data_IF_067816678410
#
_entry.id   IF_067816678410
#
_cell.length_a   1.000
_cell.length_b   1.000
_cell.length_c   1.000
_cell.angle_alpha   90.00
_cell.angle_beta   90.00
_cell.angle_gamma   90.00
#
_symmetry.space_group_name_H-M   'P 1'
#
loop_
_entity.id
_entity.type
_entity.pdbx_description
1 polymer ?
#
# COMPACT_ATOMS: atom_id res chain seq x y z
N UNK A 1 -0.27 6.01 -18.30
CA UNK A 1 0.13 6.36 -17.33
C UNK A 1 1.53 5.56 -16.76
N UNK A 2 2.53 6.48 -16.16
CA UNK A 2 3.52 6.00 -16.35
C UNK A 2 4.64 5.30 -14.97
N UNK A 3 5.74 4.85 -14.78
CA UNK A 3 6.05 3.90 -13.42
C UNK A 3 6.26 4.95 -12.59
N UNK A 4 6.64 6.16 -12.96
CA UNK A 4 6.86 7.41 -11.78
C UNK A 4 6.03 7.50 -11.15
N UNK A 5 4.52 7.84 -11.63
CA UNK A 5 3.42 8.02 -10.92
C UNK A 5 3.20 7.27 -10.22
N UNK A 6 3.32 5.87 -10.19
CA UNK A 6 2.40 4.90 -9.48
C UNK A 6 3.78 4.67 -8.22
N UNK A 7 5.16 4.85 -8.25
CA UNK A 7 6.30 4.66 -7.40
C UNK A 7 6.37 6.30 -6.55
N UNK A 8 5.88 7.34 -6.97
CA UNK A 8 5.45 8.73 -6.12
C UNK A 8 4.68 8.31 -5.41
N UNK A 9 2.87 7.75 -6.04
CA UNK A 9 1.88 7.06 -5.24
C UNK A 9 2.18 6.47 -3.83
N UNK A 10 3.01 5.32 -4.27
CA UNK A 10 3.91 4.35 -3.44
C UNK A 10 4.64 4.75 -2.14
N UNK A 11 5.40 5.70 -2.34
CA UNK A 11 6.41 6.53 -1.39
C UNK A 11 5.42 7.48 -0.95
N UNK A 12 4.64 8.39 -1.11
CA UNK A 12 3.39 9.02 -0.22
C UNK A 12 2.42 7.84 0.68
N UNK A 13 1.82 6.99 -0.09
CA UNK A 13 1.23 6.25 0.95
C UNK A 13 2.08 5.84 2.31
N UNK A 14 3.19 4.98 2.01
CA UNK A 14 4.10 4.48 2.81
C UNK A 14 4.69 5.37 3.64
N UNK A 15 4.87 7.14 3.65
CA UNK A 15 4.62 7.50 4.43
C UNK A 15 4.27 8.31 5.09
N UNK A 16 2.29 8.14 4.83
CA UNK A 16 1.47 8.18 6.16
C UNK A 16 1.00 6.76 6.86
N UNK A 17 1.53 5.56 6.32
CA UNK A 17 1.15 4.56 7.10
C UNK A 17 2.07 4.80 8.59
N UNK A 18 3.43 4.73 7.88
CA UNK A 18 4.98 5.41 8.91
C UNK A 18 4.24 6.10 9.93
N UNK A 19 3.49 7.15 9.53
CA UNK A 19 3.42 8.43 10.64
C UNK A 19 2.35 7.81 11.34
N UNK A 20 1.22 7.22 10.84
CA UNK A 20 0.00 6.05 11.63
C UNK A 20 -0.02 5.08 12.07
N UNK A 21 0.90 4.40 12.21
CA UNK A 21 2.28 3.72 12.80
C UNK A 21 2.12 3.97 14.06
N UNK A 22 2.98 4.91 14.31
CA UNK A 22 3.37 5.80 15.35
C UNK A 22 2.34 5.85 16.61
N UNK A 23 0.89 6.39 16.11
CA UNK A 23 -0.12 6.25 16.74
C UNK A 23 -0.42 4.98 17.13
N UNK A 24 0.02 3.70 16.91
CA UNK A 24 -0.50 2.30 17.55
C UNK A 24 -0.01 1.46 18.23
N UNK A 25 1.51 1.63 18.47
CA UNK A 25 2.31 1.29 19.03
C UNK A 25 2.07 0.23 20.04
N UNK A 26 1.18 0.61 20.98
CA UNK A 26 0.54 -0.69 21.92
C UNK A 26 -0.20 -1.30 21.64
N UNK A 27 -0.81 -1.25 20.49
CA UNK A 27 -1.50 -2.10 19.61
C UNK A 27 -1.47 -3.66 19.47
N UNK A 28 -2.31 -4.65 19.44
CA UNK A 28 -2.49 -6.01 18.56
C UNK A 28 -2.26 -6.00 17.61
N UNK A 29 -3.15 -5.11 16.61
CA UNK A 29 -3.25 -4.72 15.06
C UNK A 29 -1.55 -3.83 14.86
N UNK A 30 -0.92 -3.26 15.68
CA UNK A 30 0.68 -2.59 15.45
C UNK A 30 1.27 -3.70 14.51
N UNK A 31 1.37 -5.06 15.15
CA UNK A 31 2.04 -5.83 13.92
C UNK A 31 1.35 -6.08 12.97
N UNK A 32 0.20 -5.94 12.25
CA UNK A 32 0.08 -6.65 11.21
C UNK A 32 -0.13 -5.07 10.06
N UNK A 33 0.06 -3.94 10.72
CA UNK A 33 0.05 -2.81 10.17
C UNK A 33 1.93 -2.69 9.70
N UNK A 34 2.68 -2.96 10.47
CA UNK A 34 3.91 -3.04 10.34
C UNK A 34 4.33 -4.32 9.37
N UNK A 35 3.58 -5.35 9.65
CA UNK A 35 3.57 -6.61 8.08
C UNK A 35 3.10 -5.97 6.87
N UNK A 36 2.08 -5.37 6.41
CA UNK A 36 1.89 -4.53 5.76
C UNK A 36 2.68 -3.55 4.50
N UNK A 37 3.13 -2.73 5.98
CA UNK A 37 3.98 -1.67 5.18
C UNK A 37 5.40 -2.49 4.94
N UNK A 38 6.12 -3.11 5.33
CA UNK A 38 7.11 -4.05 4.71
C UNK A 38 6.68 -4.86 3.64
N UNK A 39 5.75 -5.01 3.03
CA UNK A 39 5.28 -5.86 2.15
C UNK A 39 4.99 -4.53 1.01
N UNK A 40 4.54 -3.64 1.59
CA UNK A 40 4.47 -2.01 0.51
C UNK A 40 5.86 -1.97 0.09
N UNK A 41 7.02 -2.14 1.22
CA UNK A 41 8.16 -1.56 0.97
C UNK A 41 8.98 -2.47 -0.18
N UNK A 42 8.45 -3.38 0.22
CA UNK A 42 9.19 -4.64 -0.65
C UNK A 42 8.90 -4.52 -2.36
N UNK A 43 7.30 -4.25 -2.72
CA UNK A 43 6.68 -3.85 -3.74
C UNK A 43 7.52 -2.45 -4.17
N UNK A 44 7.97 -1.52 -3.37
CA UNK A 44 8.56 -0.03 -4.13
C UNK A 44 9.97 -0.46 -4.63
N UNK A 45 10.56 -1.49 -4.05
CA UNK A 45 12.18 -1.75 -3.99
C UNK A 45 12.04 -2.86 -5.68
N UNK A 46 11.01 -3.61 -5.28
CA UNK A 46 10.45 -3.92 -6.98
C UNK A 46 10.47 -3.42 -8.15
N UNK A 47 9.82 -2.34 -7.68
CA UNK A 47 9.61 -1.49 -8.87
C UNK A 47 10.60 -0.41 -9.17
N UNK A 48 11.35 -0.44 -8.31
CA UNK A 48 12.62 0.82 -8.51
C UNK A 48 13.71 -0.69 -9.60
N UNK A 49 13.44 -1.66 -9.25
CA UNK A 49 15.08 -2.18 -9.94
C UNK A 49 14.30 -2.70 -11.60
N UNK A 50 12.89 -2.81 -11.25
CA UNK A 50 12.36 -3.41 -12.87
C UNK A 50 12.45 -2.03 -13.97
N UNK A 51 13.07 -2.93 -15.13
CA UNK A 51 13.47 -2.04 -16.32
C UNK A 51 12.10 -1.75 -17.00
N UNK A 52 11.01 -2.65 -16.51
CA UNK A 52 9.55 -2.62 -17.40
C UNK A 52 8.39 -2.75 -16.16
N UNK A 53 6.63 -2.73 -16.50
CA UNK A 53 5.95 -3.15 -15.33
C UNK A 53 5.72 -4.62 -16.77
N UNK A 54 4.78 -5.07 -15.27
CA UNK A 54 4.37 -6.53 -15.83
C UNK A 54 2.93 -6.44 -16.31
N UNK A 55 2.72 -5.54 -15.18
CA UNK A 55 0.87 -5.45 -15.08
C UNK A 55 0.44 -4.70 -16.60
N UNK A 56 -0.75 -4.27 -16.75
CA UNK A 56 -1.74 -3.82 -17.88
C UNK A 56 -1.66 -2.29 -16.89
N UNK A 57 -2.17 -1.24 -18.27
CA UNK A 57 -2.56 -0.08 -17.34
C UNK A 57 -3.42 0.13 -17.15
N UNK A 58 -4.72 -0.68 -17.12
CA UNK A 58 -5.49 -1.24 -15.74
C UNK A 58 -5.33 -1.64 -14.49
N UNK A 59 -4.31 -2.32 -14.94
CA UNK A 59 -3.61 -2.54 -12.98
C UNK A 59 -2.90 -1.55 -12.74
N UNK A 60 -2.38 -0.83 -13.24
CA UNK A 60 -1.22 0.39 -12.72
C UNK A 60 -1.98 1.19 -12.18
N UNK A 61 -3.48 1.60 -12.92
CA UNK A 61 -4.83 2.53 -12.08
C UNK A 61 -5.23 2.27 -11.22
N UNK A 62 -5.54 0.61 -11.03
CA UNK A 62 -6.51 0.22 -10.12
C UNK A 62 -5.95 0.20 -8.74
N UNK A 63 -4.01 0.06 -8.86
CA UNK A 63 -2.93 0.10 -8.12
C UNK A 63 -3.19 1.22 -7.34
N UNK A 64 -2.71 2.45 -7.83
CA UNK A 64 -2.92 4.18 -8.03
C UNK A 64 -4.26 4.52 -6.86
N UNK A 65 -5.53 3.84 -7.79
CA UNK A 65 -6.27 4.82 -6.91
C UNK A 65 -6.65 3.47 -5.31
N UNK A 66 -5.97 2.47 -5.10
CA UNK A 66 -5.99 1.73 -4.06
C UNK A 66 -5.08 2.67 -2.97
N UNK A 67 -4.02 2.70 -3.56
CA UNK A 67 -3.18 3.79 -2.55
C UNK A 67 -3.22 4.81 -2.22
N UNK A 68 -4.10 5.59 -3.21
CA UNK A 68 -5.05 7.12 -2.82
C UNK A 68 -5.54 6.61 -1.81
N UNK A 69 -6.73 5.64 -2.06
CA UNK A 69 -7.46 5.45 -0.68
C UNK A 69 -7.04 4.85 0.64
N UNK A 70 -5.56 4.69 0.45
CA UNK A 70 -5.11 4.08 2.16
C UNK A 70 -4.40 5.07 2.40
N UNK A 71 -4.28 5.96 1.43
CA UNK A 71 -3.33 7.34 2.11
C UNK A 71 -4.24 8.13 2.82
N UNK A 72 -5.78 8.19 1.78
CA UNK A 72 -6.86 9.47 2.74
C UNK A 72 -7.22 8.02 4.11
N UNK A 73 -7.42 6.99 4.07
CA UNK A 73 -7.94 6.83 5.09
C UNK A 73 -7.26 6.61 6.30
N UNK A 74 -5.62 6.68 6.25
CA UNK A 74 -4.73 6.90 7.16
C UNK A 74 -4.68 8.34 7.58
N UNK A 75 -4.64 9.62 6.63
CA UNK A 75 -4.76 10.82 7.09
C UNK A 75 -5.89 11.46 7.56
N UNK A 76 -6.98 10.49 7.27
CA UNK A 76 -8.49 10.93 8.14
C UNK A 76 -8.54 10.08 9.82
N UNK A 77 -7.80 8.78 9.93
CA UNK A 77 -7.42 8.26 11.11
C UNK A 77 -6.23 8.82 11.98
N UNK A 78 -4.77 9.84 11.14
CA UNK A 78 -4.48 10.76 11.91
C UNK A 78 -5.08 11.96 12.32
N UNK A 79 -6.07 12.37 11.50
CA UNK A 79 -7.01 13.60 11.87
C UNK A 79 -8.22 13.29 13.28
N UNK A 80 -8.67 12.50 13.09
CA UNK A 80 -9.67 12.58 13.75
C UNK A 80 -9.70 10.84 14.98
N UNK A 81 -8.52 11.25 15.26
CA UNK A 81 -8.10 9.73 15.84
C UNK A 81 -8.48 8.63 15.62
N UNK A 82 -8.14 7.69 16.31
CA UNK A 82 -8.14 5.90 15.68
C UNK A 82 -9.31 5.39 16.37
N UNK A 83 -10.14 4.56 15.81
CA UNK A 83 -10.83 3.50 16.25
C UNK A 83 -10.37 2.21 15.63
N UNK A 84 -10.54 1.06 16.35
CA UNK A 84 -10.14 -0.19 16.36
C UNK A 84 -10.74 -1.01 14.62
N UNK A 85 -11.92 -0.28 14.58
CA UNK A 85 -12.36 -1.39 13.09
C UNK A 85 -11.46 0.01 12.41
N UNK A 86 -11.37 0.84 12.34
CA UNK A 86 -10.82 1.98 11.23
C UNK A 86 -9.21 1.15 10.70
N UNK A 87 -8.47 0.81 12.15
CA UNK A 87 -7.18 0.33 12.10
C UNK A 87 -7.10 -1.05 10.89
N UNK A 88 -8.00 -2.04 11.31
CA UNK A 88 -8.17 -3.11 10.66
C UNK A 88 -8.71 -2.95 9.41
N UNK A 89 -9.06 -2.23 9.34
CA UNK A 89 -10.06 -1.51 7.56
C UNK A 89 -8.84 -1.19 6.66
N UNK A 90 -7.94 -0.13 7.54
CA UNK A 90 -6.68 0.52 6.23
C UNK A 90 -5.61 -0.86 6.42
N UNK A 91 -5.62 -1.90 7.56
CA UNK A 91 -4.52 -2.68 7.41
C UNK A 91 -5.30 -4.08 6.26
N UNK A 92 -6.64 -4.03 5.73
CA UNK A 92 -6.94 -4.92 4.69
C UNK A 92 -6.68 -4.09 3.41
N UNK A 93 -6.74 -2.71 3.35
CA UNK A 93 -6.95 -2.22 2.21
C UNK A 93 -5.07 -1.83 1.94
N UNK A 94 -4.51 -1.70 2.55
CA UNK A 94 -2.96 -1.97 2.73
C UNK A 94 -2.62 -3.28 2.22
N UNK A 95 -3.01 -4.00 2.78
CA UNK A 95 -2.56 -5.84 1.78
C UNK A 95 -3.45 -5.74 0.19
N UNK A 96 -4.66 -5.04 0.29
CA UNK A 96 -5.30 -5.16 -1.03
C UNK A 96 -4.16 -4.55 -1.79
N UNK A 97 -3.86 -3.40 -1.62
CA UNK A 97 -2.67 -2.71 -2.24
C UNK A 97 -1.43 -3.30 -2.80
N UNK A 98 -0.94 -4.28 -2.00
CA UNK A 98 0.13 -4.93 -1.94
C UNK A 98 -0.18 -5.68 -3.13
N UNK A 99 -1.30 -6.45 -2.74
CA UNK A 99 -1.82 -8.08 -3.81
C UNK A 99 -1.94 -7.20 -5.41
N UNK A 100 -2.46 -5.48 -5.48
CA UNK A 100 -2.47 -4.89 -6.85
C UNK A 100 -1.18 -4.69 -7.05
N UNK A 101 -0.30 -4.22 -6.06
CA UNK A 101 1.31 -4.24 -6.72
C UNK A 101 1.76 -5.18 -7.29
N UNK A 102 1.69 -6.36 -6.45
CA UNK A 102 2.02 -7.65 -6.52
C UNK A 102 1.83 -8.19 -8.57
N UNK A 103 0.66 -7.81 -8.36
CA UNK A 103 -0.02 -8.19 -10.30
C UNK A 103 1.05 -7.43 -11.16
N UNK A 104 0.68 -5.67 -10.67
CA UNK A 104 2.04 -4.73 -11.46
C UNK A 104 3.11 -5.43 -12.05
N UNK A 105 4.03 -5.77 -10.34
CA UNK A 105 5.61 -6.05 -10.30
C UNK A 105 5.86 -7.22 -10.98
N UNK A 106 5.15 -8.32 -10.90
CA UNK A 106 5.20 -9.90 -11.02
C UNK A 106 4.14 -10.30 -12.44
N UNK A 107 3.35 -9.29 -12.93
CA UNK A 107 2.22 -10.27 -13.79
C UNK A 107 1.17 -10.86 -13.17
N UNK A 108 0.33 -11.62 -14.24
CA UNK A 108 -0.32 -12.15 -13.63
C UNK A 108 0.15 -13.91 -13.32
N UNK A 109 -0.22 -14.08 -11.95
CA UNK A 109 0.29 -15.43 -11.46
C UNK A 109 -0.76 -16.41 -11.78
N UNK A 110 -0.45 -17.04 -13.09
CA UNK A 110 -1.08 -17.88 -13.47
C UNK A 110 -1.61 -19.07 -12.73
N UNK A 111 -2.40 -19.68 -12.22
CA UNK A 111 -3.34 -20.61 -11.09
C UNK A 111 -2.00 -21.43 -11.90
N UNK A 112 -1.44 -21.94 -10.83
CA UNK A 112 -0.18 -23.55 -10.80
C UNK A 112 -1.19 -24.13 -10.31
#
# INVERSE_FOLDING_TARGET
>A
MDQLTLQECLIDTLRRLEKYKTTMYLREDAYDLESAIKKLTEQLFSLQILSELKGSIDDISYSIELLKMVTKEADRSLDQGFELDDARKLIAHTLEADRALSKVTLGELGHI
#
